data_IF_217337530027
#
_entry.id   IF_217337530027
#
_cell.length_a   1.000
_cell.length_b   1.000
_cell.length_c   1.000
_cell.angle_alpha   90.00
_cell.angle_beta   90.00
_cell.angle_gamma   90.00
#
_symmetry.space_group_name_H-M   'P 1'
#
loop_
_entity.id
_entity.type
_entity.pdbx_description
1 polymer ?
#
# COMPACT_ATOMS: atom_id res chain seq x y z
N UNK A 1 3.28 -11.50 -8.05
CA UNK A 1 4.61 -11.08 -7.56
C UNK A 1 4.76 -9.51 -6.28
N UNK A 2 5.75 -9.60 -5.65
CA UNK A 2 5.69 -8.17 -4.81
C UNK A 2 5.87 -6.65 -5.57
N UNK A 3 5.61 -7.00 -7.25
CA UNK A 3 6.07 -5.21 -7.99
C UNK A 3 4.73 -5.49 -8.65
N UNK A 4 3.87 -6.07 -8.67
CA UNK A 4 2.58 -6.10 -9.45
C UNK A 4 1.25 -6.41 -8.60
N UNK A 5 0.58 -5.45 -8.21
CA UNK A 5 -0.96 -5.64 -7.09
C UNK A 5 -2.02 -5.61 -8.52
N UNK A 6 -3.09 -6.19 -7.58
CA UNK A 6 -4.61 -5.61 -8.43
C UNK A 6 -5.32 -5.04 -7.28
N UNK A 7 -5.94 -3.56 -7.54
CA UNK A 7 -7.08 -3.11 -6.68
C UNK A 7 -8.45 -2.94 -7.42
N UNK A 8 -9.17 -2.67 -6.72
CA UNK A 8 -10.85 -1.80 -7.05
C UNK A 8 -10.64 -0.36 -7.69
N UNK A 9 -10.63 -0.65 -9.01
CA UNK A 9 -10.47 1.01 -9.54
C UNK A 9 -11.32 1.74 -8.79
N UNK A 10 -12.73 1.26 -8.72
CA UNK A 10 -13.76 2.30 -8.54
C UNK A 10 -13.59 2.72 -6.85
N UNK A 11 -12.65 2.49 -6.18
CA UNK A 11 -12.20 2.74 -4.84
C UNK A 11 -11.41 3.60 -4.66
N UNK A 12 -10.50 4.11 -5.84
CA UNK A 12 -9.29 4.78 -6.25
C UNK A 12 -9.86 6.37 -5.86
N UNK A 13 -9.34 7.51 -5.65
CA UNK A 13 -9.11 8.33 -5.97
C UNK A 13 -8.42 9.12 -7.21
N UNK A 14 -8.28 9.40 -7.85
CA UNK A 14 -7.26 9.83 -8.93
C UNK A 14 -6.45 11.45 -8.65
N UNK A 15 -6.01 12.07 -9.10
CA UNK A 15 -4.28 11.55 -9.62
C UNK A 15 -3.58 10.44 -8.74
N UNK A 16 -2.90 9.24 -8.64
CA UNK A 16 -2.30 7.82 -7.25
C UNK A 16 -1.13 9.14 -7.53
N UNK A 17 -0.17 8.99 -6.01
CA UNK A 17 1.04 9.56 -6.00
C UNK A 17 2.01 8.53 -5.18
N UNK A 18 2.99 8.31 -5.87
CA UNK A 18 4.09 7.80 -5.35
C UNK A 18 4.84 9.16 -4.74
N UNK A 19 5.01 8.60 -3.08
CA UNK A 19 6.23 8.98 -2.52
C UNK A 19 6.73 8.05 -1.56
N UNK A 20 7.72 8.79 -0.74
CA UNK A 20 8.01 8.23 0.51
C UNK A 20 7.32 8.38 1.85
N UNK A 21 7.77 7.08 2.12
CA UNK A 21 6.64 7.29 3.66
C UNK A 21 7.32 8.22 4.59
N UNK A 22 6.71 8.47 5.78
CA UNK A 22 7.02 9.59 6.51
C UNK A 22 6.38 9.33 7.96
N UNK A 23 6.99 9.29 8.88
CA UNK A 23 6.55 8.91 10.36
C UNK A 23 5.06 9.60 10.41
N UNK A 24 4.21 9.15 10.92
CA UNK A 24 2.76 9.15 11.18
C UNK A 24 2.09 8.24 10.04
N UNK A 25 2.36 7.96 9.06
CA UNK A 25 1.52 7.19 7.97
C UNK A 25 1.15 5.46 8.49
N UNK A 26 0.03 5.33 7.88
CA UNK A 26 -0.29 4.13 8.45
C UNK A 26 -1.31 3.68 7.45
N UNK A 27 -1.66 2.38 7.24
CA UNK A 27 -2.44 1.58 6.25
C UNK A 27 -3.13 0.48 6.87
N UNK A 28 -3.95 -0.20 6.11
CA UNK A 28 -4.47 -1.45 6.64
C UNK A 28 -3.62 -2.44 5.91
N UNK A 29 -3.05 -3.16 6.49
CA UNK A 29 -2.58 -4.25 5.69
C UNK A 29 -3.48 -5.35 5.13
N UNK A 30 -3.09 -5.73 3.74
CA UNK A 30 -3.66 -7.15 3.29
C UNK A 30 -3.59 -7.79 4.05
N UNK A 31 -4.56 -8.95 4.34
CA UNK A 31 -4.69 -10.04 5.05
C UNK A 31 -4.57 -9.88 6.86
N UNK A 32 -4.92 -8.46 7.15
CA UNK A 32 -4.28 -8.03 8.16
C UNK A 32 -6.01 -7.43 9.14
N UNK A 33 -6.14 -7.63 10.16
CA UNK A 33 -6.89 -6.51 10.72
C UNK A 33 -6.64 -5.29 11.15
N UNK A 34 -7.78 -4.39 10.78
CA UNK A 34 -6.90 -2.99 11.27
C UNK A 34 -6.17 -1.77 10.82
N UNK A 35 -6.03 -1.13 11.39
CA UNK A 35 -4.91 0.25 10.80
C UNK A 35 -3.40 -0.35 11.79
N UNK A 36 -2.56 -0.13 10.84
CA UNK A 36 -1.24 -0.19 11.50
C UNK A 36 -0.34 0.54 11.25
N UNK A 37 0.72 1.45 11.79
CA UNK A 37 1.51 2.61 11.45
C UNK A 37 2.82 1.36 11.15
N UNK A 38 3.32 2.34 9.66
CA UNK A 38 4.06 2.39 9.13
C UNK A 38 5.10 1.77 9.93
N UNK A 39 5.75 3.01 10.42
CA UNK A 39 6.94 2.89 11.38
C UNK A 39 6.94 0.95 12.11
N UNK A 40 5.74 0.72 13.00
CA UNK A 40 5.42 -0.07 13.45
C UNK A 40 5.53 -1.65 12.53
N UNK A 41 4.92 -1.48 11.08
CA UNK A 41 4.96 -2.60 10.49
C UNK A 41 6.51 -3.26 9.99
N UNK A 42 7.19 -1.81 9.64
CA UNK A 42 8.42 -2.19 9.34
C UNK A 42 9.54 -2.34 10.20
N UNK A 43 9.43 -2.08 11.95
CA UNK A 43 9.85 -2.80 12.36
C UNK A 43 9.60 -4.40 12.66
N UNK A 44 8.19 -4.83 12.68
CA UNK A 44 7.69 -5.80 12.53
C UNK A 44 8.26 -7.16 11.41
N UNK A 45 8.55 -6.36 10.44
CA UNK A 45 8.80 -6.75 9.06
C UNK A 45 10.60 -6.83 9.01
N UNK A 46 11.27 -6.35 10.19
CA UNK A 46 12.53 -6.41 10.63
C UNK A 46 13.90 -5.99 9.14
N UNK A 47 13.00 -4.68 8.86
CA UNK A 47 13.41 -4.00 7.85
C UNK A 47 14.89 -3.63 8.50
N UNK A 48 16.47 -3.05 8.25
CA UNK A 48 17.52 -2.54 8.25
C UNK A 48 16.67 -0.76 8.27
N UNK A 49 17.56 0.18 8.82
CA UNK A 49 17.39 1.41 8.79
C UNK A 49 17.28 1.99 6.75
N UNK A 50 18.58 1.28 6.59
CA UNK A 50 18.76 1.84 4.93
C UNK A 50 17.32 1.00 4.32
N UNK A 51 16.97 -0.08 4.31
CA UNK A 51 15.48 -0.39 3.89
C UNK A 51 14.24 0.90 3.80
N UNK A 52 13.85 1.15 5.12
CA UNK A 52 13.14 1.93 5.66
C UNK A 52 13.24 3.23 4.85
N UNK A 53 14.80 4.17 4.67
CA UNK A 53 14.69 4.85 4.12
C UNK A 53 14.36 4.98 2.70
N UNK A 54 14.28 3.88 1.67
CA UNK A 54 14.14 3.56 0.91
C UNK A 54 12.98 2.97 0.50
N UNK A 55 11.90 3.14 1.55
CA UNK A 55 10.41 2.64 1.32
C UNK A 55 9.66 3.92 0.51
N UNK A 56 8.84 3.27 -0.13
CA UNK A 56 7.86 4.28 -1.02
C UNK A 56 6.46 3.82 -1.10
N UNK A 57 5.64 4.68 -1.38
CA UNK A 57 4.40 3.98 -1.36
C UNK A 57 3.51 4.61 -2.22
N UNK A 58 2.74 4.08 -2.80
CA UNK A 58 1.37 4.56 -3.64
C UNK A 58 0.22 4.65 -2.62
N UNK A 59 -0.25 5.77 -3.16
CA UNK A 59 -1.46 6.74 -2.58
C UNK A 59 -2.67 7.03 -3.21
N UNK A 60 -3.65 6.89 -2.41
CA UNK A 60 -4.72 7.70 -3.31
C UNK A 60 -5.26 8.81 -2.26
N UNK A 61 -4.88 9.94 -2.84
CA UNK A 61 -5.14 11.19 -1.44
C UNK A 61 -4.12 10.97 -0.50
N UNK A 62 -4.79 11.17 0.52
CA UNK A 62 -4.50 10.68 1.55
C UNK A 62 -4.11 9.45 2.30
N UNK A 63 -4.78 8.29 1.45
CA UNK A 63 -4.74 6.75 1.65
C UNK A 63 -3.63 6.31 1.47
N UNK A 64 -2.83 5.44 2.11
CA UNK A 64 -1.95 4.26 1.45
C UNK A 64 -2.57 3.32 0.98
N UNK A 65 -2.35 3.10 -0.42
CA UNK A 65 -2.73 2.18 -1.27
C UNK A 65 -2.22 0.54 -1.17
N UNK A 66 -0.60 1.14 -1.09
CA UNK A 66 0.44 -0.11 -1.49
C UNK A 66 1.71 0.07 -0.76
N UNK A 67 2.27 -0.52 0.25
CA UNK A 67 3.81 -0.03 0.54
C UNK A 67 4.36 -1.11 -0.32
N UNK A 68 4.94 -0.16 -1.07
CA UNK A 68 5.34 -0.96 -2.99
C UNK A 68 6.58 -1.92 -2.41
N UNK A 69 6.50 -3.17 -2.97
CA UNK A 69 7.54 -4.26 -3.05
C UNK A 69 7.40 -4.66 -1.65
N UNK A 70 6.13 -4.54 -0.73
CA UNK A 70 5.87 -5.26 0.95
C UNK A 70 4.06 -5.54 0.78
N UNK A 71 3.29 -4.67 0.58
CA UNK A 71 2.32 -5.25 1.23
C UNK A 71 1.14 -3.44 0.66
N UNK A 72 0.14 -4.80 -0.01
CA UNK A 72 -1.16 -3.77 -0.35
C UNK A 72 -1.87 -3.31 1.27
N UNK A 73 -3.06 -2.26 0.75
CA UNK A 73 -3.77 -2.17 1.83
C UNK A 73 -4.88 -2.88 1.04
N UNK A 74 -5.40 -3.16 2.41
CA UNK A 74 -6.87 -4.10 2.81
C UNK A 74 -8.08 -3.52 1.63
N UNK A 75 -8.36 -1.91 2.45
CA UNK A 75 -9.22 -1.30 1.37
C UNK A 75 -9.46 -1.20 0.09
N UNK A 76 -8.49 -1.17 -0.37
CA UNK A 76 -8.24 -1.27 -2.15
C UNK A 76 -8.44 -2.87 -2.96
N UNK A 77 -8.73 -3.86 -2.25
CA UNK A 77 -8.37 -5.11 -2.64
C UNK A 77 -9.49 -5.81 -3.24
N UNK A 78 -9.26 -6.55 -4.88
CA UNK A 78 -10.56 -6.78 -5.13
C UNK A 78 -11.44 -7.84 -4.55
N UNK A 79 -12.81 -7.74 -4.62
CA UNK A 79 -13.51 -8.94 -4.33
C UNK A 79 -14.58 -8.87 -4.88
N UNK A 80 -15.58 -9.50 -5.03
CA UNK A 80 -16.23 -10.34 -5.60
C UNK A 80 -17.41 -9.27 -6.45
N UNK A 81 -17.41 -8.13 -5.52
CA UNK A 81 -18.18 -7.02 -5.92
C UNK A 81 -17.53 -6.20 -7.14
N UNK A 82 -16.06 -6.21 -6.88
CA UNK A 82 -15.32 -5.02 -7.76
C UNK A 82 -15.97 -5.42 -9.05
N UNK A 83 -16.01 -4.15 -9.58
CA UNK A 83 -16.75 -3.99 -11.34
C UNK A 83 -15.67 -3.96 -12.57
N UNK A 84 -14.23 -2.98 -11.86
CA UNK A 84 -13.28 -2.97 -12.39
C UNK A 84 -12.14 -3.09 -11.75
N UNK A 85 -10.98 -3.70 -12.54
CA UNK A 85 -9.46 -4.29 -11.60
C UNK A 85 -9.19 -3.34 -12.33
N UNK A 86 -8.19 -2.69 -11.61
CA UNK A 86 -6.36 -1.95 -12.35
C UNK A 86 -5.68 -2.35 -11.66
N UNK A 87 -4.71 -3.18 -12.78
CA UNK A 87 -3.50 -3.80 -12.57
C UNK A 87 -2.00 -2.75 -12.42
N UNK A 88 -1.79 -2.77 -11.54
CA UNK A 88 -0.74 -2.09 -11.34
C UNK A 88 0.65 -2.45 -10.98
N UNK A 89 1.59 -2.06 -12.36
CA UNK A 89 3.15 -2.42 -11.68
C UNK A 89 4.40 -2.20 -11.60
N UNK A 90 5.01 -1.87 -10.91
CA UNK A 90 6.31 -1.51 -10.82
C UNK A 90 7.21 -1.67 -11.72
N UNK A 91 7.75 -0.98 -12.58
CA UNK A 91 9.05 -1.35 -13.58
C UNK A 91 10.03 -0.59 -13.10
#
# INVERSE_FOLDING_TARGET
DALTIYVDKEVLKFPLTVRQWQKGDYFFPFGMRGKKKLSKFFKDEKLSIIDKENMWLLCSEKDVVWVINRRADERFRVTENTKQILKITLK
#
